data_IF_165726296016
#
_entry.id   IF_165726296016
#
_cell.length_a   1.000
_cell.length_b   1.000
_cell.length_c   1.000
_cell.angle_alpha   90.00
_cell.angle_beta   90.00
_cell.angle_gamma   90.00
#
_symmetry.space_group_name_H-M   'P 1'
#
loop_
_entity.id
_entity.type
_entity.pdbx_description
1 polymer ?
#
# COMPACT_ATOMS: atom_id res chain seq x y z
N UNK A 1 -0.32 15.57 -21.52
CA UNK A 1 -0.65 16.73 -21.84
C UNK A 1 -1.19 18.02 -21.01
N UNK A 2 -2.58 17.17 -20.91
CA UNK A 2 -3.72 17.83 -19.97
C UNK A 2 -2.74 18.42 -18.86
N UNK A 3 -2.66 18.22 -17.81
CA UNK A 3 -1.63 17.82 -16.78
C UNK A 3 -0.34 19.05 -17.03
N UNK A 4 0.03 18.77 -17.85
CA UNK A 4 1.69 20.13 -18.47
C UNK A 4 0.93 21.01 -18.25
N UNK A 5 -0.25 21.15 -19.37
CA UNK A 5 -1.08 22.93 -19.75
C UNK A 5 -1.22 23.41 -18.75
N UNK A 6 -1.77 22.59 -17.66
CA UNK A 6 -2.68 22.95 -16.45
C UNK A 6 -0.91 23.80 -15.61
N UNK A 7 0.09 22.83 -15.62
CA UNK A 7 1.07 23.50 -14.73
C UNK A 7 2.33 24.59 -15.35
N UNK A 8 2.02 24.63 -17.05
CA UNK A 8 2.67 25.84 -18.01
C UNK A 8 1.84 27.06 -17.34
N UNK A 9 0.36 27.41 -16.69
CA UNK A 9 0.60 28.66 -16.14
C UNK A 9 1.44 29.41 -15.52
N UNK A 10 2.32 28.88 -14.67
CA UNK A 10 3.02 29.26 -14.06
C UNK A 10 4.51 28.26 -14.33
N UNK A 11 4.34 27.40 -14.63
CA UNK A 11 6.45 27.14 -14.83
C UNK A 11 6.33 26.77 -16.20
N UNK A 12 7.80 26.44 -16.71
CA UNK A 12 8.23 25.74 -17.66
C UNK A 12 7.92 24.69 -18.48
N UNK A 13 7.41 24.22 -19.53
CA UNK A 13 7.11 22.83 -19.72
C UNK A 13 7.99 21.71 -19.40
N UNK A 14 9.70 22.04 -19.58
CA UNK A 14 10.46 21.05 -18.98
C UNK A 14 10.66 20.84 -17.70
N UNK A 15 10.48 21.68 -16.64
CA UNK A 15 9.80 21.63 -15.26
C UNK A 15 8.72 20.86 -15.01
N UNK A 16 7.52 20.95 -15.81
CA UNK A 16 6.22 20.12 -15.41
C UNK A 16 6.53 18.72 -15.81
N UNK A 17 7.45 18.57 -17.13
CA UNK A 17 7.08 16.92 -17.34
C UNK A 17 8.32 16.40 -16.47
N UNK A 18 9.51 17.20 -15.81
CA UNK A 18 10.07 16.20 -15.44
C UNK A 18 9.69 16.17 -13.80
N UNK A 19 8.94 16.89 -13.32
CA UNK A 19 8.16 16.90 -12.50
C UNK A 19 7.01 15.50 -12.28
N UNK A 20 6.34 15.72 -13.13
CA UNK A 20 5.39 14.68 -13.61
C UNK A 20 5.91 13.07 -13.70
N UNK A 21 6.63 13.13 -14.60
CA UNK A 21 8.16 11.72 -14.78
C UNK A 21 8.39 11.34 -13.86
N UNK A 22 9.13 12.43 -12.76
CA UNK A 22 10.03 12.21 -11.03
C UNK A 22 8.08 11.21 -10.20
N UNK A 23 6.73 12.36 -10.45
CA UNK A 23 6.11 11.63 -9.15
C UNK A 23 5.59 9.98 -10.73
N UNK A 24 5.33 9.92 -11.95
CA UNK A 24 5.41 8.63 -12.00
C UNK A 24 6.37 7.44 -11.29
N UNK A 25 6.97 7.89 -11.47
CA UNK A 25 8.75 6.95 -11.25
C UNK A 25 8.57 6.43 -10.03
N UNK A 26 8.40 7.88 -8.50
CA UNK A 26 7.84 7.61 -7.70
C UNK A 26 6.82 6.43 -7.28
N UNK A 27 5.73 6.55 -7.66
CA UNK A 27 4.84 5.71 -7.76
C UNK A 27 4.97 4.46 -8.11
N UNK A 28 5.30 4.00 -8.77
CA UNK A 28 6.20 2.82 -9.62
C UNK A 28 6.93 1.98 -8.25
N UNK A 29 8.26 2.71 -8.17
CA UNK A 29 8.78 2.38 -6.71
C UNK A 29 8.74 2.04 -5.96
N UNK A 30 6.87 2.61 -5.20
CA UNK A 30 6.10 2.76 -4.15
C UNK A 30 5.62 0.89 -4.40
N UNK A 31 4.87 0.77 -5.35
CA UNK A 31 4.49 -0.09 -6.18
C UNK A 31 5.55 -1.61 -6.05
N UNK A 32 6.57 -1.71 -6.80
CA UNK A 32 7.70 -2.40 -6.63
C UNK A 32 7.94 -2.88 -5.42
N UNK A 33 7.82 -2.31 -4.14
CA UNK A 33 7.82 -2.12 -3.01
C UNK A 33 6.86 -2.84 -2.00
N UNK A 34 5.45 -2.25 -2.50
CA UNK A 34 4.86 -3.71 -1.87
C UNK A 34 4.50 -4.80 -2.68
N UNK A 35 4.83 -5.06 -4.28
CA UNK A 35 4.82 -6.12 -4.36
C UNK A 35 5.85 -7.09 -4.08
N UNK A 36 7.23 -6.43 -3.53
CA UNK A 36 7.47 -7.69 -3.07
C UNK A 36 7.29 -8.09 -1.96
N UNK A 37 6.58 -7.33 -0.62
CA UNK A 37 6.03 -7.70 0.49
C UNK A 37 4.99 -8.35 0.36
N UNK A 38 3.73 -8.30 -0.64
CA UNK A 38 2.64 -8.68 -1.03
C UNK A 38 3.22 -10.31 -1.46
N UNK A 39 3.82 -10.38 -2.34
CA UNK A 39 4.40 -12.04 -2.56
C UNK A 39 4.53 -12.89 -1.22
N UNK A 40 5.16 -12.50 -0.53
CA UNK A 40 5.36 -13.10 1.02
C UNK A 40 4.64 -13.42 1.77
N UNK A 41 3.59 -12.45 2.21
CA UNK A 41 2.26 -12.69 3.14
C UNK A 41 1.62 -13.58 1.63
N UNK A 42 1.38 -13.31 0.60
CA UNK A 42 0.42 -14.27 -0.34
C UNK A 42 0.99 -16.27 -0.01
N UNK A 43 2.33 -16.06 -0.23
CA UNK A 43 2.65 -17.12 -0.18
C UNK A 43 2.77 -17.42 1.17
N UNK A 44 2.61 -16.80 2.15
CA UNK A 44 2.24 -17.41 3.89
C UNK A 44 0.86 -18.01 3.63
N UNK A 45 -0.07 -16.92 3.02
CA UNK A 45 -1.78 -17.62 3.01
C UNK A 45 -1.90 -18.63 2.38
N UNK A 46 -1.17 -18.74 1.39
CA UNK A 46 -1.47 -19.85 0.39
C UNK A 46 -0.89 -21.25 1.14
N UNK A 47 0.17 -21.11 1.55
CA UNK A 47 0.54 -22.21 2.45
C UNK A 47 -0.09 -22.30 3.94
N UNK A 48 -1.02 -21.47 4.51
CA UNK A 48 -1.84 -21.92 5.12
C UNK A 48 -1.17 -21.52 6.80
N UNK A 49 0.44 -20.28 6.58
CA UNK A 49 0.84 -20.23 7.40
C UNK A 49 0.39 -18.70 8.24
N UNK A 50 -0.37 -18.01 8.28
CA UNK A 50 -0.73 -17.05 8.63
C UNK A 50 -1.17 -17.18 10.23
N UNK A 51 -0.77 -16.56 10.81
CA UNK A 51 -1.53 -16.84 12.47
C UNK A 51 -3.02 -17.00 12.97
N UNK A 52 -3.37 -18.33 13.15
CA UNK A 52 -4.41 -18.96 13.25
C UNK A 52 -5.29 -19.14 12.25
N UNK A 53 -4.91 -18.81 11.03
CA UNK A 53 -5.65 -19.46 10.11
C UNK A 53 -6.01 -20.79 9.17
N UNK A 54 -5.73 -21.33 10.17
CA UNK A 54 -6.23 -22.83 10.27
C UNK A 54 -7.11 -23.45 11.42
N UNK A 55 -6.80 -22.13 12.88
CA UNK A 55 -7.16 -22.70 13.77
C UNK A 55 -8.55 -21.20 14.52
N UNK A 56 -8.28 -20.45 14.31
CA UNK A 56 -8.62 -19.69 14.39
C UNK A 56 -9.24 -17.96 13.73
N UNK A 57 -9.89 -18.57 12.53
CA UNK A 57 -9.85 -17.45 11.13
C UNK A 57 -11.80 -17.93 11.07
N UNK A 58 -12.41 -16.81 11.77
CA UNK A 58 -13.78 -16.93 11.39
C UNK A 58 -14.17 -16.00 10.24
N UNK A 59 -14.91 -16.39 9.48
CA UNK A 59 -15.59 -16.15 8.40
C UNK A 59 -16.55 -14.69 8.47
N UNK A 60 -16.46 -13.61 7.64
CA UNK A 60 -17.13 -12.46 8.13
C UNK A 60 -18.19 -11.99 8.02
N UNK A 61 -19.35 -11.38 7.99
CA UNK A 61 -20.89 -11.11 8.31
C UNK A 61 -21.19 -11.46 6.45
N UNK A 62 -22.29 -11.61 6.69
CA UNK A 62 -22.66 -12.34 5.42
C UNK A 62 -22.96 -10.57 4.67
N UNK A 63 -23.24 -10.53 3.15
CA UNK A 63 -23.17 -11.24 2.14
C UNK A 63 -21.75 -11.55 1.87
N UNK A 64 -20.63 -10.93 3.14
CA UNK A 64 -19.32 -11.02 2.54
C UNK A 64 -18.50 -12.32 2.31
N UNK A 65 -17.33 -12.70 1.77
CA UNK A 65 -17.09 -13.97 1.42
C UNK A 65 -15.78 -13.60 2.17
N UNK A 66 -14.70 -14.45 3.00
CA UNK A 66 -13.31 -14.68 3.21
C UNK A 66 -12.35 -14.68 2.15
N UNK A 67 -11.40 -14.19 2.15
CA UNK A 67 -10.27 -14.46 1.44
C UNK A 67 -8.95 -13.75 2.08
N UNK A 68 -8.34 -13.22 1.51
CA UNK A 68 -6.97 -12.83 1.40
C UNK A 68 -7.08 -11.49 1.00
N UNK A 69 -6.34 -10.68 1.83
CA UNK A 69 -6.62 -9.38 1.25
C UNK A 69 -7.76 -8.53 1.23
N UNK A 70 -8.72 -8.88 1.57
CA UNK A 70 -9.93 -8.53 1.73
C UNK A 70 -10.40 -6.77 2.25
N UNK A 71 -11.07 -6.17 1.62
CA UNK A 71 -11.05 -4.60 2.03
C UNK A 71 -12.36 -4.65 3.02
N UNK A 72 -12.85 -5.11 3.93
CA UNK A 72 -13.81 -5.66 4.14
C UNK A 72 -12.98 -5.82 5.76
N UNK A 73 -11.82 -6.15 5.76
CA UNK A 73 -11.23 -6.48 7.13
C UNK A 73 -10.26 -5.37 7.81
N UNK A 74 -9.80 -3.88 7.18
CA UNK A 74 -9.86 -2.90 7.56
C UNK A 74 -11.28 -2.21 8.51
N UNK A 75 -12.37 -2.85 8.10
CA UNK A 75 -13.63 -2.44 9.21
C UNK A 75 -14.23 -3.30 10.11
N UNK A 76 -13.94 -4.81 9.93
CA UNK A 76 -14.31 -5.65 10.49
C UNK A 76 -13.18 -6.72 11.12
N UNK A 77 -13.09 -7.22 12.04
CA UNK A 77 -11.57 -8.25 12.29
C UNK A 77 -12.15 -8.84 13.67
N UNK A 78 -12.22 -10.06 13.66
CA UNK A 78 -12.87 -11.39 14.57
C UNK A 78 -11.55 -12.15 14.71
N UNK A 79 -10.99 -12.85 15.69
CA UNK A 79 -10.38 -13.97 15.87
C UNK A 79 -9.26 -13.55 14.95
N UNK A 80 -8.54 -14.55 14.28
CA UNK A 80 -7.55 -13.86 13.44
C UNK A 80 -7.59 -13.92 11.92
N UNK A 81 -9.10 -12.98 11.86
CA UNK A 81 -9.22 -12.71 10.67
C UNK A 81 -9.62 -11.12 10.43
N UNK A 82 -8.97 -10.35 10.14
CA UNK A 82 -7.32 -10.57 9.44
C UNK A 82 -6.45 -11.12 10.24
N UNK A 83 -5.34 -11.70 10.15
CA UNK A 83 -3.98 -11.57 10.76
C UNK A 83 -3.14 -10.55 10.60
N UNK A 84 -2.45 -10.87 11.43
CA UNK A 84 -1.55 -9.19 11.51
C UNK A 84 -0.56 -8.97 10.75
N UNK A 85 0.11 -9.96 9.87
CA UNK A 85 0.75 -9.45 8.68
C UNK A 85 -0.27 -9.36 7.10
N UNK A 86 -1.38 -9.87 7.84
CA UNK A 86 -2.05 -9.51 6.51
C UNK A 86 -2.75 -7.81 6.45
N UNK A 87 -3.21 -7.62 7.80
CA UNK A 87 -3.65 -6.21 8.31
C UNK A 87 -2.58 -5.45 7.54
N UNK A 88 -1.17 -5.31 8.16
CA UNK A 88 -0.60 -4.56 7.72
C UNK A 88 0.02 -4.49 5.91
N UNK A 89 0.02 -5.79 5.72
CA UNK A 89 0.28 -5.55 4.20
C UNK A 89 -0.85 -4.89 3.46
N UNK A 90 -2.22 -4.85 4.07
CA UNK A 90 -3.07 -3.74 3.49
C UNK A 90 -3.16 -2.87 3.56
N UNK A 91 -2.63 -2.17 4.61
CA UNK A 91 -2.44 -1.36 4.84
C UNK A 91 -1.30 -0.36 4.39
N UNK A 92 -0.26 -0.98 3.95
CA UNK A 92 1.19 -0.79 2.98
C UNK A 92 0.50 -0.15 1.39
N UNK A 93 -0.94 -0.99 1.28
CA UNK A 93 -1.29 -0.62 0.05
C UNK A 93 -2.23 0.40 0.26
N UNK A 94 -3.68 0.72 1.05
CA UNK A 94 -4.81 1.39 0.73
C UNK A 94 -4.37 2.41 1.65
N UNK A 95 -3.77 2.65 2.95
CA UNK A 95 -2.72 3.91 3.18
C UNK A 95 -2.06 4.16 2.86
N UNK A 96 -0.66 3.42 2.90
CA UNK A 96 0.87 4.19 3.05
C UNK A 96 0.86 4.47 1.27
N UNK A 97 0.70 3.61 0.78
CA UNK A 97 0.81 3.77 -1.22
C UNK A 97 0.19 5.00 -1.64
N UNK A 98 -1.07 4.84 -0.91
CA UNK A 98 -1.80 5.72 -1.20
C UNK A 98 -1.14 7.26 -1.35
N UNK A 99 -1.08 7.44 0.27
CA UNK A 99 -0.25 8.25 0.89
C UNK A 99 1.11 9.16 -0.21
N UNK A 100 1.67 7.69 -0.46
CA UNK A 100 2.95 8.14 -1.06
C UNK A 100 2.72 8.77 -2.66
N UNK A 101 1.83 8.05 -2.90
CA UNK A 101 1.24 8.87 -4.73
C UNK A 101 0.25 10.70 -4.47
N UNK A 102 -0.10 10.38 -3.15
CA UNK A 102 -0.94 11.85 -3.31
C UNK A 102 0.06 12.54 -3.24
N UNK A 103 1.04 12.45 -2.11
CA UNK A 103 2.02 13.32 -1.60
C UNK A 103 2.86 13.95 -2.86
N UNK A 104 3.08 12.68 -3.47
CA UNK A 104 4.08 13.15 -5.05
C UNK A 104 3.21 13.83 -5.87
N UNK A 105 2.13 13.84 -6.07
CA UNK A 105 1.38 14.36 -6.87
C UNK A 105 1.38 15.83 -6.48
N UNK A 106 0.93 16.16 -5.78
CA UNK A 106 1.06 17.27 -4.15
C UNK A 106 2.24 17.93 -4.15
N UNK A 107 3.38 17.70 -4.33
CA UNK A 107 4.64 18.23 -4.25
C UNK A 107 4.58 18.46 -2.52
N UNK A 108 3.88 17.07 -1.80
CA UNK A 108 4.69 17.45 -0.36
C UNK A 108 5.77 16.92 0.16
N UNK A 109 6.82 17.54 0.23
CA UNK A 109 8.08 16.58 0.64
C UNK A 109 8.16 15.78 1.45
N UNK A 110 6.85 15.60 2.21
CA UNK A 110 6.54 14.73 3.64
C UNK A 110 6.87 13.51 2.78
N UNK A 111 6.46 12.98 1.77
CA UNK A 111 6.07 12.11 0.98
C UNK A 111 7.25 10.98 1.00
N UNK A 112 8.67 11.04 1.85
CA UNK A 112 9.82 10.68 2.03
C UNK A 112 9.62 10.05 3.76
N UNK A 113 9.51 11.06 4.49
CA UNK A 113 10.12 10.67 5.50
C UNK A 113 8.76 10.70 6.72
N UNK A 114 7.69 11.32 6.59
CA UNK A 114 6.25 11.54 7.15
C UNK A 114 5.57 10.33 6.70
N UNK A 115 4.98 10.66 5.39
CA UNK A 115 4.07 9.37 4.92
C UNK A 115 4.53 8.79 3.40
N UNK A 116 3.98 7.75 2.85
CA UNK A 116 4.71 7.24 1.85
C UNK A 116 5.97 6.38 2.24
N UNK A 117 7.03 6.35 1.88
CA UNK A 117 7.95 5.46 1.82
C UNK A 117 8.23 5.23 2.79
N UNK A 118 8.76 5.91 3.87
CA UNK A 118 8.99 5.99 5.56
C UNK A 118 8.09 4.97 6.26
N UNK A 119 6.50 5.16 6.29
CA UNK A 119 6.08 4.55 6.72
C UNK A 119 5.63 2.98 5.87
N UNK A 120 5.64 3.08 4.38
CA UNK A 120 5.93 1.63 4.11
C UNK A 120 7.07 0.63 3.64
N UNK A 121 8.51 1.75 3.90
CA UNK A 121 9.68 0.76 4.96
C UNK A 121 9.41 -0.05 5.88
N UNK A 122 8.55 0.78 6.90
CA UNK A 122 8.38 0.03 8.29
C UNK A 122 7.39 -0.91 7.93
N UNK A 123 6.64 -0.76 7.29
CA UNK A 123 5.23 -2.33 6.82
C UNK A 123 6.24 -3.31 6.36
N UNK A 124 7.32 -2.99 5.57
CA UNK A 124 8.33 -4.17 4.43
C UNK A 124 9.12 -4.64 5.49
N UNK A 125 9.80 -3.82 6.59
CA UNK A 125 10.61 -4.32 7.74
C UNK A 125 9.99 -5.54 8.79
N UNK A 126 8.58 -4.65 8.90
CA UNK A 126 8.02 -5.46 9.96
C UNK A 126 7.34 -7.33 9.14
N UNK A 127 7.01 -6.73 8.05
CA UNK A 127 6.81 -7.97 7.23
C UNK A 127 7.44 -9.07 7.00
N UNK A 128 8.68 -8.59 6.93
CA UNK A 128 9.61 -9.52 6.57
C UNK A 128 10.28 -10.35 7.87
N UNK A 129 10.09 -9.57 9.16
CA UNK A 129 10.59 -10.37 10.25
C UNK A 129 9.91 -11.39 11.09
N UNK A 130 8.56 -11.33 10.84
CA UNK A 130 7.34 -12.13 11.07
C UNK A 130 6.98 -13.33 9.98
#
# INVERSE_FOLDING_TARGET
DAWVKTCTNCHSETYARAWMEFMDNGTFSGLDKYDEAHHVVEEQYKAGLLTGQKTNRPAPPAPETDGFEKFFQIYWSKGNNPAANELRLFEMAEDHLVQLHVSLAHQYWGYTYTVGWAAMNRAYVEIMDD
#
